data_IF_577177617733
#
_entry.id   IF_577177617733
#
_cell.length_a   1.000
_cell.length_b   1.000
_cell.length_c   1.000
_cell.angle_alpha   90.00
_cell.angle_beta   90.00
_cell.angle_gamma   90.00
#
_symmetry.space_group_name_H-M   'P 1'
#
loop_
_entity.id
_entity.type
_entity.pdbx_description
1 polymer ?
#
# COMPACT_ATOMS: atom_id res chain seq x y z
N UNK A 1 4.98 -19.78 -3.94
CA UNK A 1 5.39 -18.67 -5.38
C UNK A 1 4.54 -17.73 -5.16
N UNK A 2 4.69 -16.63 -5.20
CA UNK A 2 3.86 -15.45 -4.87
C UNK A 2 3.32 -14.78 -6.23
N UNK A 3 1.88 -15.90 -6.36
CA UNK A 3 1.47 -15.27 -7.68
C UNK A 3 0.95 -13.80 -7.99
N UNK A 4 2.23 -12.62 -9.00
CA UNK A 4 1.50 -11.66 -8.68
C UNK A 4 0.72 -11.16 -10.12
N UNK A 5 -0.33 -10.60 -9.61
CA UNK A 5 -1.85 -10.67 -10.52
C UNK A 5 -1.42 -9.08 -11.04
N UNK A 6 -0.62 -8.94 -12.04
CA UNK A 6 -0.33 -7.61 -12.84
C UNK A 6 -1.74 -6.99 -12.85
N UNK A 7 -2.55 -7.37 -12.58
CA UNK A 7 -3.86 -6.41 -12.45
C UNK A 7 -3.96 -5.96 -11.07
N UNK A 8 -3.76 -6.17 -10.18
CA UNK A 8 -3.80 -5.50 -9.43
C UNK A 8 -2.83 -4.05 -8.86
N UNK A 9 -1.61 -4.71 -9.25
CA UNK A 9 0.05 -3.75 -9.43
C UNK A 9 -0.41 -2.47 -10.03
N UNK A 10 -0.83 -3.33 -11.32
CA UNK A 10 -1.73 -1.80 -11.84
C UNK A 10 -2.58 -0.70 -12.16
N UNK A 11 -3.62 -1.63 -11.31
CA UNK A 11 -5.10 -0.89 -10.39
C UNK A 11 -4.77 0.25 -9.07
N UNK A 12 -3.91 -0.90 -8.48
CA UNK A 12 -2.79 0.02 -7.40
C UNK A 12 -2.17 1.25 -7.75
N UNK A 13 -1.37 1.14 -8.95
CA UNK A 13 -1.06 2.31 -8.98
C UNK A 13 -1.33 3.34 -10.23
N UNK A 14 -2.53 2.81 -11.00
CA UNK A 14 -3.81 3.53 -11.08
C UNK A 14 -4.24 5.08 -9.96
N UNK A 15 -4.88 3.99 -8.64
CA UNK A 15 -5.49 4.71 -7.92
C UNK A 15 -4.45 5.65 -7.20
N UNK A 16 -3.26 5.40 -6.73
CA UNK A 16 -2.47 6.46 -6.44
C UNK A 16 -2.01 7.79 -7.79
N UNK A 17 -1.96 7.36 -8.79
CA UNK A 17 -1.97 8.98 -9.56
C UNK A 17 -3.21 9.62 -9.86
N UNK A 18 -4.36 8.83 -9.39
CA UNK A 18 -5.58 9.82 -9.61
C UNK A 18 -6.25 10.06 -8.29
N UNK A 19 -5.50 9.54 -7.23
CA UNK A 19 -5.89 9.81 -5.57
C UNK A 19 -5.51 11.28 -5.71
N UNK A 20 -6.65 12.33 -4.38
CA UNK A 20 -6.49 13.89 -4.45
C UNK A 20 -5.51 13.40 -3.09
N UNK A 21 -4.78 14.93 -3.14
CA UNK A 21 -3.94 15.21 -1.73
C UNK A 21 -4.61 15.11 -1.01
N UNK A 22 -4.34 14.07 0.39
CA UNK A 22 -5.18 14.07 2.00
C UNK A 22 -6.16 13.04 2.07
N UNK A 23 -6.77 12.44 0.49
CA UNK A 23 -7.64 11.02 0.12
C UNK A 23 -7.38 10.28 0.71
N UNK A 24 -8.38 9.57 1.59
CA UNK A 24 -8.10 8.22 2.23
C UNK A 24 -9.08 7.17 1.11
N UNK A 25 -8.51 5.98 1.04
CA UNK A 25 -9.62 5.04 0.45
C UNK A 25 -9.33 4.03 1.52
N UNK A 26 -10.72 3.18 1.68
CA UNK A 26 -10.64 2.18 2.35
C UNK A 26 -10.53 1.18 1.58
N UNK A 27 -9.93 -0.02 2.66
CA UNK A 27 -9.86 -1.09 1.69
C UNK A 27 -11.00 -1.93 0.64
N UNK A 28 -12.08 -1.36 1.62
CA UNK A 28 -13.26 -2.13 0.41
C UNK A 28 -13.79 -1.17 -0.94
N UNK A 29 -13.11 0.34 -1.16
CA UNK A 29 -12.82 0.64 -2.43
C UNK A 29 -11.79 0.46 -2.94
N UNK A 30 -11.13 0.50 -2.34
CA UNK A 30 -9.61 -0.63 -3.48
C UNK A 30 -9.85 -1.65 -3.89
N UNK A 31 -10.77 -2.83 -2.71
CA UNK A 31 -10.81 -3.88 -3.47
C UNK A 31 -12.21 -3.97 -4.83
N UNK A 32 -12.98 -2.88 -4.60
CA UNK A 32 -13.39 -2.87 -5.90
C UNK A 32 -13.25 -2.52 -7.26
N UNK A 33 -12.43 -1.04 -7.38
CA UNK A 33 -11.58 -1.19 -8.29
C UNK A 33 -10.65 -2.13 -8.95
N UNK A 34 -10.04 -2.57 -7.89
CA UNK A 34 -9.16 -3.52 -8.33
C UNK A 34 -9.51 -4.73 -8.36
N UNK A 35 -10.82 -4.96 -8.18
CA UNK A 35 -11.46 -6.31 -8.88
C UNK A 35 -10.66 -7.55 -7.80
N UNK A 36 -10.95 -7.65 -6.58
CA UNK A 36 -9.76 -8.30 -5.59
C UNK A 36 -10.94 -8.52 -4.28
N UNK A 37 -10.22 -9.68 -3.40
CA UNK A 37 -11.05 -9.80 -2.29
C UNK A 37 -10.24 -9.29 -1.51
N UNK A 38 -10.81 -8.27 -0.44
CA UNK A 38 -10.49 -7.43 0.58
C UNK A 38 -9.11 -8.53 1.49
N UNK A 39 -9.33 -9.61 1.71
CA UNK A 39 -8.54 -10.11 2.51
C UNK A 39 -6.79 -10.38 1.61
N UNK A 40 -6.90 -10.10 0.44
CA UNK A 40 -5.40 -10.02 -0.73
C UNK A 40 -5.14 -9.01 -0.08
N UNK A 41 -5.97 -7.80 -0.12
CA UNK A 41 -5.13 -6.38 -0.20
C UNK A 41 -5.05 -6.14 1.15
N UNK A 42 -5.56 -6.83 2.31
CA UNK A 42 -4.51 -6.63 3.76
C UNK A 42 -3.46 -7.38 4.13
N UNK A 43 -3.31 -8.24 3.22
CA UNK A 43 -1.86 -9.39 2.95
C UNK A 43 -0.78 -8.34 2.32
N UNK A 44 -1.28 -7.56 1.22
CA UNK A 44 -0.60 -7.00 0.30
C UNK A 44 -0.13 -5.43 1.69
N UNK A 45 -1.27 -5.09 2.16
CA UNK A 45 -0.97 -3.96 2.80
C UNK A 45 0.04 -4.00 4.27
N UNK A 46 -0.31 -5.28 4.91
CA UNK A 46 0.50 -5.74 6.02
C UNK A 46 1.77 -6.18 5.79
N UNK A 47 2.19 -6.49 4.74
CA UNK A 47 3.34 -6.66 3.64
C UNK A 47 4.32 -5.34 3.26
N UNK A 48 3.74 -4.24 3.32
CA UNK A 48 3.93 -3.30 2.58
C UNK A 48 4.18 -1.72 3.78
N UNK A 49 3.53 -2.42 5.19
CA UNK A 49 3.62 -1.84 6.36
C UNK A 49 5.18 -2.03 7.40
N UNK A 50 5.49 -3.48 6.93
CA UNK A 50 6.93 -4.40 7.41
C UNK A 50 7.90 -3.73 6.79
N UNK A 51 7.54 -3.93 5.52
CA UNK A 51 8.69 -3.57 4.93
C UNK A 51 8.91 -1.80 5.03
N UNK A 52 7.98 -0.39 5.06
CA UNK A 52 7.85 0.42 5.07
C UNK A 52 8.49 0.73 6.84
N UNK A 53 8.18 -0.21 8.06
CA UNK A 53 8.78 -0.20 9.34
C UNK A 53 10.25 -0.54 9.10
N UNK A 54 10.46 -1.42 8.25
CA UNK A 54 12.15 -2.07 8.42
C UNK A 54 12.61 -0.59 7.49
N UNK A 55 12.04 -0.06 6.64
CA UNK A 55 12.82 1.55 6.09
C UNK A 55 12.99 2.64 6.97
N UNK A 56 12.24 2.86 8.00
CA UNK A 56 12.21 3.48 8.87
C UNK A 56 12.88 3.48 9.88
N UNK A 57 13.11 2.27 10.23
CA UNK A 57 14.25 1.89 11.25
C UNK A 57 15.75 1.56 11.12
N UNK A 58 16.30 1.31 9.69
CA UNK A 58 17.24 1.62 8.95
C UNK A 58 17.33 3.42 8.57
N UNK A 59 16.49 4.36 8.48
CA UNK A 59 16.41 5.82 8.23
C UNK A 59 17.08 6.36 10.03
N UNK A 60 16.73 5.63 10.65
CA UNK A 60 16.31 6.22 12.35
C UNK A 60 15.03 7.23 12.27
N UNK A 61 13.91 6.63 11.72
CA UNK A 61 12.73 7.28 11.57
C UNK A 61 11.22 6.05 12.16
N UNK A 62 11.99 5.17 13.37
CA UNK A 62 11.40 4.17 13.94
C UNK A 62 9.96 4.86 14.37
N UNK A 63 9.77 5.81 14.82
CA UNK A 63 8.91 6.45 15.37
C UNK A 63 7.88 7.20 14.80
N UNK A 64 8.02 7.39 13.28
CA UNK A 64 7.17 8.09 12.49
C UNK A 64 5.87 7.18 11.89
N UNK A 65 5.89 5.69 12.18
CA UNK A 65 5.31 4.77 11.68
C UNK A 65 4.26 3.88 13.23
N UNK A 66 4.82 4.59 14.20
CA UNK A 66 3.79 4.06 15.74
C UNK A 66 2.58 4.72 15.55
N UNK A 67 2.25 6.11 15.18
CA UNK A 67 1.08 6.77 14.96
C UNK A 67 0.03 5.92 14.02
N UNK A 68 -1.05 5.75 14.45
CA UNK A 68 -2.46 4.67 14.22
C UNK A 68 -3.03 5.42 12.70
N UNK A 69 -2.04 6.01 11.71
CA UNK A 69 -2.10 7.00 10.96
C UNK A 69 -2.61 5.96 9.83
N UNK A 70 -3.92 5.69 9.18
CA UNK A 70 -4.22 5.34 7.96
C UNK A 70 -3.45 5.90 6.47
N UNK A 71 -2.22 4.76 6.71
CA UNK A 71 -1.61 5.03 5.89
C UNK A 71 -1.82 4.86 4.14
N UNK A 72 -2.01 6.53 3.74
CA UNK A 72 -2.50 6.66 2.34
C UNK A 72 -0.92 5.65 1.77
N UNK A 73 -1.16 4.78 0.76
CA UNK A 73 -0.24 3.99 0.47
C UNK A 73 0.45 4.73 -0.70
N UNK A 74 1.00 5.53 -0.82
CA UNK A 74 2.05 6.30 -1.73
C UNK A 74 2.22 5.10 -2.54
N UNK A 75 1.80 4.94 -3.58
CA UNK A 75 2.47 3.36 -4.63
C UNK A 75 3.94 3.81 -4.94
N UNK A 76 4.68 5.01 -5.10
CA UNK A 76 5.48 4.88 -4.98
C UNK A 76 6.67 4.45 -3.98
N UNK A 77 5.98 3.93 -2.81
CA UNK A 77 6.61 3.15 -2.13
C UNK A 77 6.42 1.39 -2.23
N UNK A 78 5.67 0.84 -3.04
CA UNK A 78 5.23 -0.26 -3.82
C UNK A 78 6.00 -0.60 -5.13
N UNK A 79 6.79 0.56 -5.48
CA UNK A 79 7.04 0.41 -6.60
C UNK A 79 8.62 0.29 -6.93
N UNK A 80 8.96 0.98 -5.70
CA UNK A 80 10.54 1.28 -5.62
C UNK A 80 11.52 -0.03 -4.97
N UNK A 81 10.90 -1.09 -5.07
CA UNK A 81 11.44 -2.28 -4.93
C UNK A 81 11.71 -3.18 -5.96
N UNK A 82 11.29 -3.09 -6.97
CA UNK A 82 11.35 -3.87 -8.51
C UNK A 82 12.50 -3.61 -9.56
#
# INVERSE_FOLDING_TARGET
MAVKKPDVDIALAALVKHARPGQTLSIREIAEVCGCNTALLTNIERSARRKALKICERKGMADFLQEEHSIAINAVDLLSGI
#
